data_IF_454185482802
#
_entry.id   IF_454185482802
#
_cell.length_a   1.000
_cell.length_b   1.000
_cell.length_c   1.000
_cell.angle_alpha   90.00
_cell.angle_beta   90.00
_cell.angle_gamma   90.00
#
_symmetry.space_group_name_H-M   'P 1'
#
loop_
_entity.id
_entity.type
_entity.pdbx_description
1 polymer ?
#
# COMPACT_ATOMS: atom_id res chain seq x y z
N UNK A 1 -14.71 8.12 -2.75
CA UNK A 1 -13.12 8.12 -3.52
C UNK A 1 -12.16 9.02 -3.85
N UNK A 2 -12.88 9.79 -4.24
CA UNK A 2 -11.86 11.35 -4.86
C UNK A 2 -11.58 12.08 -3.87
N UNK A 3 -11.55 11.73 -1.87
CA UNK A 3 -10.83 13.31 -1.75
C UNK A 3 -9.62 12.63 -1.51
N UNK A 4 -8.75 11.41 -1.70
CA UNK A 4 -6.95 11.30 -1.24
C UNK A 4 -6.67 12.05 -2.21
N UNK A 5 -6.90 13.36 -3.40
CA UNK A 5 -5.67 13.81 -3.79
C UNK A 5 -5.83 15.12 -3.68
N UNK A 6 -6.87 15.78 -2.36
CA UNK A 6 -6.53 16.55 -1.85
C UNK A 6 -4.95 16.35 -1.21
N UNK A 7 -3.83 16.30 -1.88
CA UNK A 7 -2.47 16.22 -1.31
C UNK A 7 -1.92 17.81 -0.75
N UNK A 8 -1.98 19.28 -1.24
CA UNK A 8 -1.39 19.83 -0.48
C UNK A 8 -1.65 19.86 1.33
N UNK A 9 -2.64 19.38 1.46
CA UNK A 9 -3.00 19.82 2.92
C UNK A 9 -2.19 18.63 3.64
N UNK A 10 -2.45 17.27 3.63
CA UNK A 10 -1.64 16.74 4.22
C UNK A 10 0.00 16.54 4.25
N UNK A 11 0.40 16.58 3.37
CA UNK A 11 1.95 17.16 3.06
C UNK A 11 1.81 18.32 4.14
N UNK A 12 1.38 19.65 4.33
CA UNK A 12 1.74 20.53 5.10
C UNK A 12 1.55 20.18 6.68
N UNK A 13 0.50 19.01 6.89
CA UNK A 13 -0.06 18.69 8.24
C UNK A 13 0.73 17.69 8.35
N UNK A 14 2.16 17.00 7.85
CA UNK A 14 2.45 15.74 8.40
C UNK A 14 3.45 15.84 9.41
N UNK A 15 3.04 15.43 10.57
CA UNK A 15 4.25 15.81 12.03
C UNK A 15 5.36 14.96 11.92
N UNK A 16 6.33 15.40 11.71
CA UNK A 16 7.80 14.88 11.47
C UNK A 16 8.42 14.74 10.14
N UNK A 17 8.59 15.96 9.67
CA UNK A 17 8.81 16.03 8.49
C UNK A 17 10.44 15.75 7.69
N UNK A 18 11.20 15.11 9.05
CA UNK A 18 12.46 15.41 9.52
C UNK A 18 13.51 13.73 8.49
N UNK A 19 12.32 13.43 8.11
CA UNK A 19 13.08 11.84 7.17
C UNK A 19 13.88 13.04 5.70
N UNK A 20 15.00 13.21 5.39
CA UNK A 20 15.68 13.25 4.14
C UNK A 20 15.29 12.61 3.16
N UNK A 21 14.07 11.72 2.94
CA UNK A 21 13.94 11.21 1.86
C UNK A 21 12.60 11.77 1.67
N UNK A 22 11.46 11.72 2.55
CA UNK A 22 10.11 12.41 2.43
C UNK A 22 9.93 13.81 2.09
N UNK A 23 10.69 14.52 2.40
CA UNK A 23 11.34 16.02 2.00
C UNK A 23 11.59 16.21 0.54
N UNK A 24 12.14 15.03 -0.07
CA UNK A 24 12.61 14.72 -1.65
C UNK A 24 11.46 14.68 -2.65
N UNK A 25 10.50 13.94 -2.11
CA UNK A 25 9.46 13.42 -2.66
C UNK A 25 8.92 14.00 -2.83
N UNK A 26 7.85 15.13 -1.49
CA UNK A 26 6.86 15.95 -1.56
C UNK A 26 6.87 17.01 -2.85
N UNK A 27 7.88 17.65 -3.01
CA UNK A 27 8.07 18.33 -4.24
C UNK A 27 7.29 17.69 -5.33
N UNK A 28 7.56 16.76 -5.71
CA UNK A 28 7.51 15.97 -6.62
C UNK A 28 5.96 15.38 -6.84
N UNK A 29 5.26 15.50 -5.54
CA UNK A 29 3.57 15.29 -5.56
C UNK A 29 3.03 15.84 -5.53
N UNK A 30 3.97 16.80 -5.45
CA UNK A 30 3.12 18.60 -6.25
C UNK A 30 2.62 18.81 -7.01
N UNK A 31 3.52 17.72 -7.78
CA UNK A 31 3.55 18.64 -9.58
C UNK A 31 2.10 19.39 -10.19
N UNK A 32 2.46 20.18 -10.72
CA UNK A 32 1.10 20.55 -11.86
C UNK A 32 0.30 19.69 -12.15
N UNK A 33 0.97 18.52 -12.85
CA UNK A 33 0.50 17.87 -14.01
C UNK A 33 -0.71 16.53 -12.96
N UNK A 34 -1.72 17.13 -12.80
CA UNK A 34 -2.60 16.28 -12.11
C UNK A 34 -3.07 15.14 -12.76
N UNK A 35 -3.70 15.84 -14.13
CA UNK A 35 -4.03 14.54 -15.31
C UNK A 35 -3.04 13.30 -15.54
N UNK A 36 -1.87 13.98 -15.65
CA UNK A 36 -0.73 12.74 -15.68
C UNK A 36 -0.91 11.78 -14.60
N UNK A 37 -0.56 12.43 -13.68
CA UNK A 37 -0.80 11.18 -12.25
C UNK A 37 -1.99 10.98 -12.25
N UNK A 38 -3.28 11.05 -12.60
CA UNK A 38 -4.55 10.63 -12.56
C UNK A 38 -4.47 9.25 -14.14
N UNK A 39 -3.46 9.66 -14.82
CA UNK A 39 -3.89 8.70 -16.05
C UNK A 39 -2.90 7.25 -15.66
N UNK A 40 -1.00 7.57 -15.03
CA UNK A 40 -0.85 7.06 -14.51
C UNK A 40 -1.63 6.14 -13.61
N UNK A 41 -2.27 6.34 -12.48
CA UNK A 41 -2.79 5.60 -11.42
C UNK A 41 -3.47 4.85 -12.15
N UNK A 42 -4.89 5.08 -13.29
CA UNK A 42 -5.66 4.40 -14.28
C UNK A 42 -5.16 3.19 -14.68
N UNK A 43 -3.95 3.69 -15.59
CA UNK A 43 -3.31 2.53 -16.08
C UNK A 43 -2.56 1.77 -15.00
N UNK A 44 -1.94 1.75 -14.31
CA UNK A 44 -1.22 1.22 -13.50
C UNK A 44 -2.33 0.01 -12.12
N UNK A 45 -3.73 1.06 -12.02
CA UNK A 45 -4.14 0.11 -10.51
C UNK A 45 -5.66 -0.18 -11.41
N UNK A 46 -6.10 0.99 -12.29
CA UNK A 46 -7.89 0.58 -12.18
C UNK A 46 -8.01 0.69 -13.71
N UNK A 47 -6.81 -0.25 -14.85
CA UNK A 47 -7.26 -0.31 -16.05
C UNK A 47 -8.07 -1.24 -16.59
N UNK A 48 -8.88 -1.34 -17.94
CA UNK A 48 -9.42 -3.17 -18.45
C UNK A 48 -8.48 -3.89 -18.00
N UNK A 49 -7.23 -3.72 -18.62
CA UNK A 49 -6.72 -5.12 -18.34
C UNK A 49 -5.69 -5.40 -17.17
N UNK A 50 -4.49 -6.49 -17.16
CA UNK A 50 -3.90 -6.93 -16.06
C UNK A 50 -3.37 -6.32 -15.46
N UNK A 51 -3.47 -6.24 -14.01
CA UNK A 51 -2.49 -5.26 -13.34
C UNK A 51 -1.59 -4.97 -13.36
N UNK A 52 -0.14 -4.25 -13.67
CA UNK A 52 1.08 -4.87 -13.92
C UNK A 52 2.10 -4.97 -12.68
N UNK A 53 1.67 -4.36 -11.78
CA UNK A 53 1.76 -4.67 -10.08
C UNK A 53 0.39 -4.76 -9.12
N UNK A 54 0.42 -5.92 -8.93
CA UNK A 54 -1.11 -5.82 -8.58
C UNK A 54 -0.48 -5.60 -7.03
N UNK A 55 -1.71 -4.81 -6.02
CA UNK A 55 -1.36 -4.54 -4.79
C UNK A 55 -1.52 -4.98 -3.64
N UNK A 56 -1.64 -6.68 -4.09
CA UNK A 56 -1.76 -7.42 -3.07
C UNK A 56 -0.42 -8.48 -2.39
N UNK A 57 -0.02 -8.92 -1.27
CA UNK A 57 0.79 -9.70 -0.97
C UNK A 57 0.83 -11.08 -1.29
N UNK A 58 -0.47 -11.74 -1.33
CA UNK A 58 -0.46 -12.95 -1.84
C UNK A 58 0.03 -13.28 -3.09
N UNK A 59 -0.32 -12.44 -4.19
CA UNK A 59 0.46 -12.36 -5.48
C UNK A 59 1.86 -12.73 -5.25
N UNK A 60 2.78 -11.69 -4.73
CA UNK A 60 3.64 -12.51 -4.71
C UNK A 60 4.78 -13.69 -3.77
N UNK A 61 4.20 -13.11 -2.80
CA UNK A 61 4.24 -14.31 -1.83
C UNK A 61 3.91 -16.23 -1.88
N UNK A 62 2.72 -16.25 -2.35
CA UNK A 62 2.23 -17.31 -2.86
C UNK A 62 2.28 -18.15 -4.45
N UNK A 63 3.07 -19.52 -3.83
CA UNK A 63 3.60 -19.98 -5.40
C UNK A 63 2.39 -20.03 -6.32
N UNK A 64 1.01 -19.98 -6.49
CA UNK A 64 -0.06 -19.90 -7.66
C UNK A 64 0.15 -18.48 -7.75
N UNK A 65 0.71 -17.63 -7.13
CA UNK A 65 0.30 -16.13 -7.51
C UNK A 65 -1.13 -15.73 -7.36
N UNK A 66 -2.04 -16.13 -6.77
CA UNK A 66 -3.77 -16.13 -6.71
C UNK A 66 -3.89 -15.08 -5.33
N UNK A 67 -5.10 -14.33 -5.24
CA UNK A 67 -5.54 -14.03 -4.40
C UNK A 67 -5.85 -14.64 -3.14
N UNK A 68 -5.60 -14.52 -2.32
CA UNK A 68 -6.16 -15.27 -1.05
C UNK A 68 -5.51 -16.18 -0.62
N UNK A 69 -4.37 -16.22 -0.92
CA UNK A 69 -3.50 -17.64 -0.86
C UNK A 69 -2.63 -17.80 1.12
N UNK A 70 -2.02 -18.59 1.08
CA UNK A 70 -1.67 -18.89 2.59
C UNK A 70 -1.08 -17.75 3.42
N UNK A 71 -0.64 -16.52 2.56
CA UNK A 71 0.21 -15.42 2.88
C UNK A 71 -1.11 -14.63 3.54
N UNK A 72 -2.28 -14.83 2.55
CA UNK A 72 -3.37 -14.27 3.01
C UNK A 72 -4.41 -14.58 4.54
N UNK A 73 -4.06 -15.73 4.51
CA UNK A 73 -4.59 -16.58 5.70
C UNK A 73 -3.67 -15.63 7.04
N UNK A 74 -2.53 -16.14 6.87
CA UNK A 74 -1.48 -15.59 8.02
C UNK A 74 -1.59 -14.53 8.49
N UNK A 75 -1.82 -13.16 8.04
CA UNK A 75 -2.07 -12.17 7.75
C UNK A 75 -3.55 -12.12 8.72
N UNK A 76 -4.26 -13.28 8.15
CA UNK A 76 -5.56 -13.25 8.67
C UNK A 76 -5.83 -13.12 10.19
N UNK A 77 -4.90 -14.33 10.46
CA UNK A 77 -4.82 -14.94 11.63
C UNK A 77 -3.98 -14.12 12.69
N UNK A 78 -3.16 -13.33 11.89
CA UNK A 78 -2.17 -12.01 12.99
C UNK A 78 -3.37 -10.99 13.02
N UNK A 79 -3.91 -10.29 12.37
CA UNK A 79 -5.23 -9.13 12.44
C UNK A 79 -6.05 -10.07 13.77
N UNK A 80 -6.45 -10.73 13.50
CA UNK A 80 -7.54 -11.61 14.30
C UNK A 80 -6.91 -11.49 15.90
N UNK A 81 -5.44 -12.40 16.04
CA UNK A 81 -4.96 -12.24 17.51
C UNK A 81 -4.65 -11.07 17.82
N UNK A 82 -4.32 -10.12 17.02
CA UNK A 82 -4.53 -8.56 17.76
C UNK A 82 -5.75 -7.95 17.95
N UNK A 83 -6.99 -8.00 17.73
CA UNK A 83 -8.34 -7.66 17.87
C UNK A 83 -8.40 -6.69 16.59
N UNK A 84 -7.72 -6.94 15.76
CA UNK A 84 -7.93 -5.79 14.40
C UNK A 84 -8.83 -6.51 13.38
N UNK A 85 -10.03 -5.85 13.38
CA UNK A 85 -11.04 -5.61 12.51
C UNK A 85 -11.11 -4.81 11.27
N UNK A 86 -11.44 -4.89 9.98
CA UNK A 86 -11.51 -4.45 8.99
C UNK A 86 -12.64 -4.11 8.92
N UNK A 87 -13.42 -3.64 9.18
CA UNK A 87 -14.76 -2.80 8.76
C UNK A 87 -14.55 -1.89 7.30
N UNK A 88 -14.73 -2.76 6.43
CA UNK A 88 -14.81 -2.08 4.64
C UNK A 88 -15.82 -2.80 4.18
N UNK A 89 -16.57 -1.82 3.13
CA UNK A 89 -18.17 -2.10 2.19
C UNK A 89 -17.03 -2.97 1.27
N UNK A 90 -15.88 -3.08 1.23
CA UNK A 90 -14.97 -3.30 -0.07
C UNK A 90 -14.49 -4.89 0.37
N UNK A 91 -15.04 -5.82 -0.69
CA UNK A 91 -14.63 -7.09 -1.08
C UNK A 91 -13.20 -7.58 -0.88
N UNK A 92 -12.28 -6.60 -0.72
CA UNK A 92 -10.48 -6.23 -0.66
C UNK A 92 -10.28 -7.31 0.57
N UNK A 93 -9.06 -8.19 -0.06
CA UNK A 93 -8.34 -9.12 0.75
C UNK A 93 -7.42 -8.08 1.87
N UNK A 94 -7.25 -8.55 2.93
CA UNK A 94 -6.75 -7.83 4.09
C UNK A 94 -5.13 -7.05 3.67
N UNK A 95 -4.26 -8.26 2.80
CA UNK A 95 -3.11 -8.37 2.15
C UNK A 95 -2.99 -7.07 1.02
N UNK A 96 -3.94 -6.00 0.85
CA UNK A 96 -4.05 -5.09 -0.15
C UNK A 96 -3.30 -4.48 0.80
N UNK A 97 -2.08 -3.47 0.17
CA UNK A 97 -0.90 -2.88 0.38
C UNK A 97 -1.92 -1.03 0.98
N UNK A 98 -3.08 -0.70 0.78
CA UNK A 98 -3.21 0.20 1.39
C UNK A 98 -4.37 -0.44 2.62
N UNK A 99 -4.58 -0.81 2.88
CA UNK A 99 -4.78 -2.02 4.19
C UNK A 99 -4.32 -2.02 4.98
N UNK A 100 -2.71 -2.62 4.63
CA UNK A 100 -2.00 -3.17 5.02
C UNK A 100 -1.33 -1.52 5.87
N UNK A 101 -1.24 -0.72 5.11
CA UNK A 101 -0.52 0.63 5.61
C UNK A 101 -1.59 1.41 7.22
N UNK A 102 -3.01 1.23 6.61
CA UNK A 102 -4.29 1.55 7.72
C UNK A 102 -3.96 0.74 8.76
N UNK A 103 -3.53 -0.64 8.68
CA UNK A 103 -3.36 -1.77 10.09
C UNK A 103 -2.00 -0.99 10.77
N UNK A 104 -1.36 -0.65 9.67
CA UNK A 104 -0.08 -0.09 10.87
C UNK A 104 0.06 1.40 11.39
N UNK A 105 -0.73 2.15 10.40
CA UNK A 105 -1.24 3.35 11.17
C UNK A 105 -2.09 2.96 12.49
N UNK A 106 -3.33 2.54 12.70
CA UNK A 106 -4.11 2.21 13.88
C UNK A 106 -2.94 1.27 15.05
N UNK A 107 -2.24 0.53 14.14
CA UNK A 107 -1.22 0.08 15.72
C UNK A 107 0.03 1.09 15.74
N UNK A 108 0.54 1.87 15.12
CA UNK A 108 1.12 2.99 15.54
C UNK A 108 0.38 3.63 16.68
N UNK A 109 -0.65 4.50 16.19
CA UNK A 109 -1.72 5.07 16.73
C UNK A 109 -2.04 4.39 18.22
N UNK A 110 -2.12 3.21 18.55
CA UNK A 110 -2.81 2.70 19.99
C UNK A 110 -1.10 2.04 20.21
N UNK A 111 -0.02 2.60 19.97
CA UNK A 111 1.39 2.45 20.92
C UNK A 111 1.78 0.76 20.81
N UNK A 112 1.10 0.20 19.95
CA UNK A 112 1.28 -1.04 19.86
C UNK A 112 2.25 -1.80 19.02
N UNK A 113 3.79 -1.27 19.63
CA UNK A 113 5.14 -1.27 18.87
C UNK A 113 5.55 -2.59 18.43
N UNK A 114 5.10 -3.87 19.23
CA UNK A 114 5.48 -5.12 18.87
C UNK A 114 4.84 -5.48 17.67
N UNK A 115 3.29 -5.56 17.71
CA UNK A 115 2.44 -5.98 16.70
C UNK A 115 2.78 -4.84 15.46
N UNK A 116 3.03 -3.63 15.12
CA UNK A 116 3.52 -3.39 14.42
C UNK A 116 4.59 -3.53 13.60
N UNK A 117 5.49 -4.13 14.24
CA UNK A 117 7.15 -4.51 13.90
C UNK A 117 7.11 -5.95 13.27
N UNK A 118 5.75 -6.71 13.64
CA UNK A 118 5.51 -7.98 13.56
C UNK A 118 4.68 -7.73 11.89
N UNK A 119 4.02 -6.64 12.08
CA UNK A 119 3.05 -6.83 10.63
C UNK A 119 4.17 -6.22 9.34
N UNK A 120 4.95 -5.37 9.77
CA UNK A 120 5.71 -4.88 8.62
C UNK A 120 7.19 -6.03 8.14
N UNK A 121 7.49 -6.10 9.22
CA UNK A 121 8.58 -7.34 9.15
C UNK A 121 8.24 -8.66 8.27
N UNK A 122 6.87 -9.33 8.92
CA UNK A 122 6.89 -10.36 8.43
C UNK A 122 5.45 -10.46 7.14
N UNK A 123 4.80 -9.27 7.32
CA UNK A 123 4.19 -9.44 6.72
C UNK A 123 3.84 -8.78 5.17
N UNK A 124 4.59 -7.33 5.63
CA UNK A 124 4.41 -6.51 4.48
C UNK A 124 5.71 -6.13 3.51
N UNK A 125 7.25 -6.27 4.89
CA UNK A 125 7.81 -5.85 4.31
C UNK A 125 8.83 -7.26 3.17
N UNK A 126 8.32 -8.43 3.44
CA UNK A 126 8.53 -9.65 2.88
C UNK A 126 8.27 -9.71 1.28
N UNK A 127 7.49 -8.52 0.58
CA UNK A 127 6.74 -8.83 -0.69
C UNK A 127 6.50 -7.19 -1.15
N UNK A 128 7.13 -5.90 -0.19
CA UNK A 128 6.92 -4.80 -0.65
C UNK A 128 8.38 -4.12 -1.82
N UNK A 129 9.50 -4.66 -1.47
CA UNK A 129 10.41 -4.70 -2.63
C UNK A 129 9.87 -4.88 -4.25
N UNK A 130 9.33 -6.24 -4.29
CA UNK A 130 9.05 -7.16 -5.32
C UNK A 130 7.90 -5.80 -6.18
N UNK A 131 6.79 -6.00 -5.10
CA UNK A 131 5.66 -4.88 -5.79
C UNK A 131 6.70 -3.64 -6.42
N UNK A 132 7.35 -2.85 -5.76
CA UNK A 132 8.22 -1.72 -5.56
C UNK A 132 8.67 -1.81 -7.39
N UNK A 133 9.53 -3.12 -7.29
CA UNK A 133 10.01 -3.58 -8.68
C UNK A 133 9.61 -3.48 -9.92
N UNK A 134 8.04 -4.26 -9.77
CA UNK A 134 7.21 -4.54 -11.02
C UNK A 134 6.53 -3.03 -11.30
N UNK A 135 6.58 -2.16 -10.12
CA UNK A 135 5.59 -0.80 -10.29
C UNK A 135 6.83 -0.52 -11.26
N UNK A 136 7.89 0.00 -10.60
CA UNK A 136 9.15 0.86 -11.83
C UNK A 136 8.88 0.03 -12.98
N UNK A 137 8.88 -1.31 -13.13
CA UNK A 137 9.17 -1.91 -14.68
C UNK A 137 7.76 -1.63 -15.91
N UNK A 138 6.57 -1.13 -14.72
CA UNK A 138 5.59 -1.01 -15.69
C UNK A 138 5.58 0.56 -15.91
N UNK A 139 5.98 1.22 -14.93
CA UNK A 139 6.43 2.61 -15.33
C UNK A 139 7.10 3.16 -16.60
N UNK A 140 8.69 1.93 -16.69
CA UNK A 140 9.28 2.48 -17.66
C UNK A 140 9.12 1.38 -19.09
N UNK A 141 8.13 0.41 -18.88
CA UNK A 141 7.75 0.05 -20.15
C UNK A 141 6.47 0.88 -21.18
N UNK A 142 5.67 1.87 -20.73
CA UNK A 142 5.08 2.59 -21.24
C UNK A 142 3.53 2.14 -22.01
N UNK A 143 3.47 1.55 -20.74
CA UNK A 143 1.76 0.71 -21.14
C UNK A 143 1.05 1.71 -20.62
#
# INVERSE_FOLDING_TARGET
MLAFFALPAWAESWPGVATTGLARLVPQLTSPDRDAIVQAWQRLFAGPGACPAPPWGSVYLDPEQVLRGCSTVALSHFLQREGLQLHTDLPEPPDHLGLMLFQAAVLAEQERQAALTELLEAHLLSWLPLFTHRLRQAEHSGF
#
